data_IF_743892924580
#
_entry.id   IF_743892924580
#
_cell.length_a   1.000
_cell.length_b   1.000
_cell.length_c   1.000
_cell.angle_alpha   90.00
_cell.angle_beta   90.00
_cell.angle_gamma   90.00
#
_symmetry.space_group_name_H-M   'P 1'
#
loop_
_entity.id
_entity.type
_entity.pdbx_description
1 polymer ?
#
# COMPACT_ATOMS: atom_id res chain seq x y z
N UNK A 1 18.52 14.84 -19.81
CA UNK A 1 18.90 14.09 -18.75
C UNK A 1 17.10 13.77 -17.87
N UNK A 2 16.80 12.78 -18.46
CA UNK A 2 15.38 12.45 -18.36
C UNK A 2 15.67 11.31 -16.57
N UNK A 3 15.39 12.12 -15.09
CA UNK A 3 15.54 11.19 -14.21
C UNK A 3 14.13 11.35 -13.64
N UNK A 4 12.91 9.52 -13.82
CA UNK A 4 11.62 9.63 -13.58
C UNK A 4 11.72 10.09 -12.07
N UNK A 5 11.43 10.88 -11.72
CA UNK A 5 11.17 10.99 -9.86
C UNK A 5 9.73 10.25 -9.28
N UNK A 6 9.25 9.64 -9.80
CA UNK A 6 8.00 9.07 -9.78
C UNK A 6 8.16 7.44 -9.03
N UNK A 7 7.21 7.40 -8.29
CA UNK A 7 6.78 6.19 -7.24
C UNK A 7 6.70 4.71 -8.51
N UNK A 8 8.02 4.45 -9.22
CA UNK A 8 8.29 3.18 -9.99
C UNK A 8 9.37 2.15 -9.01
N UNK A 9 9.18 0.95 -8.80
CA UNK A 9 9.30 0.24 -7.89
C UNK A 9 11.11 -0.63 -9.17
N UNK A 10 10.65 -0.10 -10.08
CA UNK A 10 11.43 -0.36 -11.51
C UNK A 10 13.24 -0.20 -10.98
N UNK A 11 14.07 -0.79 -11.27
CA UNK A 11 15.55 -0.42 -11.32
C UNK A 11 16.19 -0.99 -12.35
N UNK A 12 16.97 0.26 -13.12
CA UNK A 12 17.39 -0.38 -13.94
C UNK A 12 19.04 0.28 -14.24
N UNK A 13 20.44 -0.47 -14.63
CA UNK A 13 21.40 -0.06 -15.03
C UNK A 13 21.70 0.85 -16.39
N UNK A 14 21.55 2.00 -15.70
CA UNK A 14 22.02 3.32 -16.43
C UNK A 14 23.73 3.03 -17.24
N UNK A 15 24.03 2.76 -18.51
CA UNK A 15 25.63 3.01 -18.61
C UNK A 15 26.23 4.44 -18.19
N UNK A 16 25.55 5.43 -18.26
CA UNK A 16 26.21 6.52 -18.27
C UNK A 16 26.20 6.72 -16.52
N UNK A 17 25.72 6.12 -15.93
CA UNK A 17 26.11 6.10 -14.42
C UNK A 17 26.76 4.73 -13.98
N UNK A 18 27.68 4.33 -14.63
CA UNK A 18 28.62 3.30 -14.61
C UNK A 18 27.79 1.82 -13.97
N UNK A 19 26.63 1.58 -14.89
CA UNK A 19 25.76 0.84 -14.46
C UNK A 19 25.10 0.43 -12.92
N UNK A 20 25.47 1.60 -12.78
CA UNK A 20 24.40 1.88 -11.39
C UNK A 20 22.84 1.32 -11.43
N UNK A 21 22.37 -0.06 -10.77
CA UNK A 21 21.00 0.57 -11.00
C UNK A 21 19.92 1.61 -10.41
N UNK A 22 19.71 2.36 -11.56
CA UNK A 22 18.64 3.54 -10.02
C UNK A 22 17.74 3.34 -10.83
N UNK A 23 16.49 4.09 -10.21
CA UNK A 23 14.90 4.38 -10.17
C UNK A 23 14.67 4.56 -11.43
N UNK A 24 13.52 3.71 -12.39
CA UNK A 24 13.35 4.33 -13.76
C UNK A 24 11.40 3.84 -13.66
N UNK A 25 10.67 5.13 -14.39
CA UNK A 25 9.35 4.71 -14.37
C UNK A 25 9.39 3.33 -15.33
N UNK A 26 7.75 3.09 -15.31
CA UNK A 26 7.71 1.52 -15.66
C UNK A 26 7.83 1.45 -17.57
N UNK A 27 7.30 2.84 -17.98
CA UNK A 27 7.71 3.07 -19.23
C UNK A 27 9.21 3.29 -19.73
N UNK A 28 10.03 3.75 -18.97
CA UNK A 28 11.71 3.93 -19.05
C UNK A 28 11.63 2.12 -18.88
N UNK A 29 11.83 1.49 -17.99
CA UNK A 29 12.12 0.34 -17.48
C UNK A 29 11.76 -0.79 -19.04
N UNK A 30 10.46 -0.57 -19.56
CA UNK A 30 10.15 -1.22 -21.02
C UNK A 30 11.02 -0.71 -22.01
N UNK A 31 11.31 0.72 -22.31
CA UNK A 31 12.18 0.92 -23.38
C UNK A 31 13.65 0.91 -23.20
N UNK A 32 14.15 0.73 -21.80
CA UNK A 32 15.28 0.26 -21.50
C UNK A 32 15.57 -1.12 -21.84
N UNK A 33 14.81 -2.41 -21.66
CA UNK A 33 14.72 -3.66 -21.39
C UNK A 33 14.62 -4.06 -23.39
N UNK A 34 13.58 -3.09 -23.90
CA UNK A 34 13.96 -3.16 -25.51
C UNK A 34 15.11 -3.03 -25.78
N UNK A 35 16.03 -2.25 -25.42
CA UNK A 35 17.62 -1.92 -26.13
C UNK A 35 18.54 -3.18 -25.39
N UNK A 36 18.56 -3.54 -24.43
CA UNK A 36 19.17 -4.23 -24.22
C UNK A 36 18.92 -5.57 -24.31
N UNK A 37 17.89 -6.00 -25.66
CA UNK A 37 17.97 -7.50 -26.14
C UNK A 37 18.15 -7.26 -27.77
N UNK A 38 18.78 -6.31 -28.60
CA UNK A 38 19.42 -6.04 -29.42
C UNK A 38 20.46 -5.51 -30.16
N UNK A 39 21.06 -6.18 -29.13
CA UNK A 39 22.82 -6.60 -29.02
C UNK A 39 23.56 -7.25 -28.03
N UNK A 40 23.45 -8.84 -28.70
CA UNK A 40 24.14 -8.91 -29.98
C UNK A 40 23.89 -10.21 -30.75
N UNK A 41 23.89 -10.08 -32.34
CA UNK A 41 23.91 -10.97 -33.08
C UNK A 41 25.34 -10.89 -33.59
N UNK A 42 26.42 -12.12 -33.31
CA UNK A 42 27.23 -12.85 -33.89
C UNK A 42 28.32 -13.87 -33.15
N UNK A 43 27.49 -15.01 -33.42
CA UNK A 43 28.82 -15.95 -33.48
C UNK A 43 29.40 -16.56 -32.64
N UNK A 44 29.08 -18.09 -31.95
CA UNK A 44 29.60 -19.14 -31.27
C UNK A 44 31.08 -18.73 -30.35
N UNK A 45 30.75 -19.79 -29.33
CA UNK A 45 30.99 -21.28 -29.30
C UNK A 45 30.41 -21.72 -28.15
N UNK A 46 29.89 -23.09 -28.34
CA UNK A 46 29.62 -24.44 -27.65
C UNK A 46 30.35 -24.25 -26.23
N UNK A 47 29.56 -25.03 -25.14
CA UNK A 47 28.81 -26.34 -24.87
C UNK A 47 29.10 -26.93 -23.48
N UNK A 48 28.34 -26.90 -22.64
CA UNK A 48 28.13 -28.17 -22.42
C UNK A 48 28.59 -27.58 -20.73
N UNK A 49 27.90 -28.29 -19.84
CA UNK A 49 27.62 -29.37 -18.26
C UNK A 49 28.30 -29.05 -17.33
N UNK A 50 28.49 -29.24 -16.20
CA UNK A 50 28.15 -30.12 -14.75
C UNK A 50 29.99 -30.02 -14.27
N UNK A 51 29.44 -30.19 -12.93
CA UNK A 51 30.47 -30.57 -12.00
C UNK A 51 30.55 -30.02 -10.59
N UNK A 52 29.70 -30.07 -9.30
CA UNK A 52 29.69 -30.88 -8.46
C UNK A 52 31.42 -31.01 -7.98
N UNK A 53 31.92 -30.57 -7.02
CA UNK A 53 32.86 -31.81 -6.23
C UNK A 53 32.66 -30.70 -4.50
N UNK A 54 32.52 -31.87 -3.70
CA UNK A 54 32.66 -32.18 -2.44
C UNK A 54 34.44 -32.07 -2.16
N UNK A 55 34.78 -31.84 -0.96
CA UNK A 55 34.87 -32.54 0.66
C UNK A 55 35.30 -31.93 1.53
N UNK A 56 35.14 -32.44 2.85
CA UNK A 56 35.63 -31.98 3.96
C UNK A 56 37.11 -32.09 4.24
N UNK A 57 37.49 -31.84 5.58
CA UNK A 57 38.26 -32.38 6.28
C UNK A 57 38.27 -31.76 7.51
N UNK A 58 38.32 -32.40 8.53
CA UNK A 58 38.32 -32.12 9.84
C UNK A 58 39.06 -32.94 10.67
N UNK A 59 39.42 -32.60 11.44
CA UNK A 59 40.06 -32.75 12.83
C UNK A 59 41.60 -33.15 13.36
N UNK A 60 42.41 -32.92 14.15
CA UNK A 60 42.47 -32.37 15.88
C UNK A 60 43.90 -32.10 16.21
N UNK A 61 43.99 -31.08 17.15
CA UNK A 61 43.68 -31.14 18.44
C UNK A 61 44.40 -30.58 19.61
N UNK A 62 43.95 -30.76 21.01
CA UNK A 62 44.99 -29.96 21.78
C UNK A 62 44.87 -28.96 22.61
N UNK A 63 44.58 -28.63 24.16
CA UNK A 63 44.74 -27.69 24.45
C UNK A 63 45.79 -27.61 25.58
N UNK A 64 46.02 -26.78 26.83
CA UNK A 64 45.60 -25.77 27.00
C UNK A 64 47.50 -25.21 28.11
N UNK A 65 47.52 -24.01 28.85
CA UNK A 65 47.12 -24.14 30.14
C UNK A 65 46.68 -22.32 30.66
N UNK A 66 46.33 -21.77 31.47
CA UNK A 66 45.35 -21.32 32.35
C UNK A 66 46.00 -19.96 32.56
N UNK A 67 45.27 -18.65 32.87
CA UNK A 67 45.25 -18.08 34.37
C UNK A 67 44.19 -16.64 34.16
N UNK A 68 43.26 -16.67 35.03
CA UNK A 68 42.49 -16.06 35.99
C UNK A 68 42.52 -14.52 35.57
N UNK A 69 40.98 -13.88 35.49
CA UNK A 69 40.22 -13.25 36.67
C UNK A 69 38.93 -12.62 36.02
N UNK A 70 37.79 -12.84 36.55
CA UNK A 70 36.78 -11.74 36.28
C UNK A 70 36.54 -10.87 37.79
N UNK A 71 35.77 -9.89 37.75
CA UNK A 71 34.71 -9.55 37.59
C UNK A 71 34.20 -8.45 37.01
N UNK A 72 32.53 -8.26 36.30
CA UNK A 72 32.01 -6.85 37.15
C UNK A 72 32.27 -5.93 35.90
N UNK A 73 30.95 -5.64 35.15
CA UNK A 73 30.98 -4.42 34.84
C UNK A 73 29.15 -4.34 34.61
N UNK A 74 28.93 -3.58 35.89
CA UNK A 74 27.15 -3.04 35.60
C UNK A 74 26.70 -2.11 34.96
N UNK A 75 26.03 -2.10 34.01
CA UNK A 75 25.78 -0.62 33.47
C UNK A 75 24.33 -0.38 33.95
N UNK A 76 24.72 0.43 34.61
CA UNK A 76 23.51 1.33 35.35
C UNK A 76 22.46 1.95 34.27
N UNK A 77 21.24 1.95 33.81
CA UNK A 77 20.45 2.63 33.13
C UNK A 77 19.77 3.25 33.75
N UNK A 78 20.19 4.41 33.87
CA UNK A 78 19.59 5.91 34.60
C UNK A 78 18.42 5.98 33.74
N UNK A 79 16.90 5.86 34.29
CA UNK A 79 15.50 6.47 33.71
C UNK A 79 15.78 7.96 33.78
N UNK A 80 16.20 9.04 32.94
CA UNK A 80 15.78 10.35 32.96
C UNK A 80 14.48 10.62 32.20
N UNK A 81 13.61 10.62 32.93
CA UNK A 81 12.36 11.70 33.39
C UNK A 81 12.09 11.86 31.75
N UNK A 82 10.55 11.56 31.88
CA UNK A 82 9.59 11.93 30.71
C UNK A 82 9.11 13.83 30.96
N UNK A 83 10.11 14.34 29.92
CA UNK A 83 9.53 15.69 29.78
C UNK A 83 8.61 15.52 28.16
N UNK A 84 7.31 16.41 28.67
CA UNK A 84 6.31 15.58 27.44
C UNK A 84 6.86 17.18 26.09
N UNK A 85 7.07 16.63 25.11
CA UNK A 85 7.28 17.35 24.07
C UNK A 85 6.20 17.93 23.65
N UNK A 86 6.07 19.83 23.41
CA UNK A 86 5.09 20.27 22.93
C UNK A 86 5.17 20.10 21.59
N UNK A 87 3.76 19.69 20.62
CA UNK A 87 4.03 19.52 19.50
C UNK A 87 3.57 19.05 18.23
N UNK A 88 2.36 17.90 18.53
CA UNK A 88 1.47 16.98 18.13
C UNK A 88 0.05 17.96 18.14
N UNK A 89 0.17 18.80 17.32
CA UNK A 89 -1.00 19.45 16.89
C UNK A 89 -2.08 18.47 16.30
N UNK A 90 -2.72 17.90 17.12
CA UNK A 90 -4.00 17.11 16.17
C UNK A 90 -5.03 18.00 15.21
N UNK A 91 -4.62 17.33 14.42
CA UNK A 91 -5.75 18.58 13.46
C UNK A 91 -7.23 18.62 14.31
N UNK A 92 -7.80 19.67 14.35
CA UNK A 92 -8.59 20.52 14.46
C UNK A 92 -10.06 19.69 14.13
N UNK A 93 -10.48 18.65 14.27
CA UNK A 93 -12.13 18.07 13.77
C UNK A 93 -13.01 19.18 14.05
N UNK A 94 -13.50 19.45 12.15
CA UNK A 94 -14.54 20.61 12.28
C UNK A 94 -15.60 19.82 12.86
N UNK A 95 -16.58 20.87 13.46
CA UNK A 95 -17.30 20.28 14.40
C UNK A 95 -18.52 19.54 13.70
N UNK A 96 -18.74 20.03 12.29
CA UNK A 96 -19.50 18.80 11.07
C UNK A 96 -19.36 17.25 11.34
N UNK A 97 -18.44 16.32 12.30
CA UNK A 97 -18.31 15.15 11.90
C UNK A 97 -18.96 14.53 13.43
N UNK A 98 -20.40 15.00 13.47
CA UNK A 98 -21.02 14.32 14.73
C UNK A 98 -22.49 14.03 13.70
N UNK A 99 -22.21 12.41 13.23
CA UNK A 99 -23.02 11.51 12.68
C UNK A 99 -23.47 10.44 13.27
N UNK A 100 -24.30 9.86 14.19
CA UNK A 100 -23.99 8.64 14.46
C UNK A 100 -24.40 8.20 13.17
N UNK A 101 -23.42 6.53 13.10
CA UNK A 101 -23.95 5.42 12.14
C UNK A 101 -25.13 4.89 11.86
N UNK A 102 -25.99 5.46 12.67
CA UNK A 102 -27.79 4.69 12.77
C UNK A 102 -28.04 4.95 11.42
N UNK A 103 -29.08 3.94 11.42
CA UNK A 103 -29.79 4.10 9.93
C UNK A 103 -30.61 4.84 9.72
N UNK A 104 -30.96 6.21 10.34
CA UNK A 104 -32.17 6.84 10.21
C UNK A 104 -32.14 8.42 9.48
N UNK A 105 -32.96 7.96 8.29
CA UNK A 105 -32.94 8.60 7.13
C UNK A 105 -31.12 8.52 6.18
N UNK A 106 -30.75 7.26 6.53
CA UNK A 106 -29.95 6.93 5.79
C UNK A 106 -29.99 6.66 4.59
N UNK A 107 -29.77 6.67 3.02
CA UNK A 107 -29.98 5.62 2.04
C UNK A 107 -29.24 4.46 1.51
N UNK A 108 -28.74 4.31 2.26
CA UNK A 108 -27.88 3.37 2.30
C UNK A 108 -26.94 2.87 3.66
N UNK A 109 -26.24 1.92 4.23
CA UNK A 109 -25.36 1.83 5.18
C UNK A 109 -24.78 0.64 5.28
N UNK A 110 -23.86 0.17 5.18
CA UNK A 110 -23.25 -1.58 5.89
C UNK A 110 -21.86 -1.34 5.43
N UNK A 111 -21.59 -2.50 5.92
CA UNK A 111 -19.70 -2.96 5.60
C UNK A 111 -19.07 -2.78 4.25
N UNK A 112 -18.47 -2.13 3.78
CA UNK A 112 -17.61 -2.45 2.57
C UNK A 112 -16.43 -2.72 2.72
N UNK A 113 -15.34 -3.31 2.09
CA UNK A 113 -14.21 -3.34 1.83
C UNK A 113 -13.64 -2.32 0.60
N UNK A 114 -12.65 -0.99 1.45
CA UNK A 114 -11.79 0.01 0.92
C UNK A 114 -10.78 -0.09 0.22
N UNK A 115 -10.54 -0.28 -1.02
CA UNK A 115 -8.86 0.13 -1.22
C UNK A 115 -8.04 1.63 -1.75
N UNK A 116 -7.55 2.26 -1.07
CA UNK A 116 -6.88 3.77 -1.44
C UNK A 116 -6.33 3.35 -2.69
N UNK A 117 -5.40 2.59 -3.24
CA UNK A 117 -5.06 1.72 -4.77
C UNK A 117 -4.60 0.73 -4.12
N UNK A 118 -4.30 0.21 -5.82
CA UNK A 118 -4.09 -1.47 -5.98
C UNK A 118 -3.34 -1.60 -5.14
N UNK A 119 -2.78 -1.26 -4.64
CA UNK A 119 -1.11 -1.63 -3.80
C UNK A 119 -1.14 -1.89 -2.20
N UNK A 120 -2.39 -1.29 -2.17
CA UNK A 120 -2.84 -1.15 -0.68
C UNK A 120 -3.83 -2.13 -0.05
N UNK A 121 -3.88 -3.07 1.29
CA UNK A 121 -4.74 -3.81 1.36
C UNK A 121 -6.06 -3.28 2.00
N UNK A 122 -7.10 -4.33 1.49
CA UNK A 122 -8.43 -3.92 1.70
C UNK A 122 -8.82 -3.98 2.97
N UNK A 123 -9.41 -2.33 3.68
CA UNK A 123 -9.76 -2.50 4.44
C UNK A 123 -11.76 -2.30 5.12
N UNK A 124 -11.80 -3.36 5.80
CA UNK A 124 -13.62 -3.29 6.10
C UNK A 124 -13.65 -2.38 6.91
N UNK A 125 -14.75 -1.30 6.31
CA UNK A 125 -15.32 -0.17 7.41
C UNK A 125 -16.80 -0.19 7.01
N UNK A 126 -17.03 0.71 7.78
CA UNK A 126 -18.69 0.85 7.70
C UNK A 126 -18.51 2.31 7.16
N UNK A 127 -19.82 2.04 6.05
CA UNK A 127 -20.28 3.17 5.44
C UNK A 127 -21.33 3.74 5.55
N UNK A 128 -21.59 5.17 5.42
CA UNK A 128 -23.57 5.17 5.37
C UNK A 128 -23.71 6.34 4.22
N UNK A 129 -24.27 6.59 3.58
CA UNK A 129 -24.73 7.35 2.46
C UNK A 129 -26.03 8.29 2.79
N UNK A 130 -25.38 9.66 3.17
CA UNK A 130 -26.68 10.32 3.53
C UNK A 130 -26.21 11.92 2.87
N UNK A 131 -27.07 12.61 2.68
CA UNK A 131 -28.03 13.95 2.06
C UNK A 131 -26.36 13.90 1.13
N UNK A 132 -26.33 13.09 0.17
CA UNK A 132 -24.76 13.20 -0.94
C UNK A 132 -23.53 13.12 -0.84
N UNK A 133 -23.20 12.44 0.62
CA UNK A 133 -22.45 12.73 1.41
C UNK A 133 -22.44 11.08 2.08
N UNK A 134 -20.55 10.64 1.46
CA UNK A 134 -20.68 9.39 1.79
C UNK A 134 -19.72 9.46 3.36
N UNK A 135 -20.35 9.05 4.25
CA UNK A 135 -19.23 8.91 5.40
C UNK A 135 -18.87 7.70 5.72
N UNK A 136 -17.45 7.65 6.35
CA UNK A 136 -16.46 6.54 6.85
C UNK A 136 -16.25 5.97 8.49
N UNK A 137 -16.97 5.41 8.70
CA UNK A 137 -16.78 4.87 10.10
C UNK A 137 -15.41 3.86 10.09
N UNK A 138 -14.93 3.29 11.37
CA UNK A 138 -14.13 2.54 11.93
C UNK A 138 -14.99 1.07 11.94
N UNK A 139 -15.82 1.18 12.83
CA UNK A 139 -17.07 0.37 12.94
C UNK A 139 -18.59 0.82 13.10
N UNK A 140 -19.76 0.09 13.08
CA UNK A 140 -21.05 0.17 12.76
C UNK A 140 -21.73 1.49 14.29
N UNK A 141 -20.40 1.10 15.26
CA UNK A 141 -21.10 1.57 16.53
C UNK A 141 -20.30 3.37 16.74
N UNK A 142 -19.57 3.34 15.96
CA UNK A 142 -18.89 4.83 16.08
C UNK A 142 -20.16 5.93 15.85
N UNK A 143 -19.71 6.60 16.64
CA UNK A 143 -20.60 8.06 16.13
C UNK A 143 -19.91 9.41 15.70
N UNK A 144 -18.58 8.91 15.28
CA UNK A 144 -17.75 10.18 14.51
C UNK A 144 -17.40 9.63 13.57
N UNK A 145 -17.32 9.88 12.12
CA UNK A 145 -16.98 9.69 10.64
C UNK A 145 -15.75 9.92 10.95
N UNK A 146 -14.69 8.75 10.11
CA UNK A 146 -13.36 9.60 9.96
C UNK A 146 -13.11 10.32 8.97
N UNK A 147 -14.07 10.33 8.04
CA UNK A 147 -13.79 10.57 6.81
C UNK A 147 -15.25 11.37 6.14
N UNK A 148 -15.96 12.36 6.13
CA UNK A 148 -16.79 12.72 4.97
C UNK A 148 -16.88 13.35 3.43
N UNK A 149 -17.41 12.69 2.64
CA UNK A 149 -17.18 12.66 1.21
C UNK A 149 -17.91 13.26 0.45
N UNK A 150 -18.52 14.31 -0.15
CA UNK A 150 -19.41 14.69 -0.97
C UNK A 150 -19.63 14.17 -2.20
N UNK A 151 -20.50 13.61 -2.90
CA UNK A 151 -20.19 12.87 -4.12
C UNK A 151 -20.65 13.54 -5.18
N UNK A 152 -21.32 14.53 -4.89
CA UNK A 152 -21.87 15.27 -6.39
C UNK A 152 -20.45 15.88 -7.47
N UNK A 153 -20.95 15.50 -8.20
CA UNK A 153 -19.60 15.84 -9.40
C UNK A 153 -18.62 14.02 -10.04
N UNK A 154 -18.46 13.40 -8.91
CA UNK A 154 -18.52 12.14 -8.94
C UNK A 154 -19.00 10.96 -9.58
N UNK A 155 -17.97 9.88 -10.71
CA UNK A 155 -19.18 9.09 -11.33
C UNK A 155 -18.71 7.71 -10.89
N UNK A 156 -19.43 6.88 -10.51
CA UNK A 156 -19.54 5.30 -10.56
C UNK A 156 -18.90 4.19 -11.54
N UNK A 157 -18.10 4.01 -11.41
CA UNK A 157 -18.07 2.44 -12.59
C UNK A 157 -18.56 1.24 -11.92
N UNK A 158 -19.45 0.35 -12.39
CA UNK A 158 -20.05 -0.17 -11.83
C UNK A 158 -19.33 -1.72 -11.60
N UNK A 159 -20.09 -2.35 -10.90
CA UNK A 159 -19.32 -3.97 -10.58
C UNK A 159 -18.52 -4.93 -11.25
N UNK A 160 -17.44 -4.95 -10.96
CA UNK A 160 -16.84 -6.34 -12.02
C UNK A 160 -17.08 -7.49 -11.55
N UNK A 161 -17.79 -8.38 -12.52
CA UNK A 161 -18.54 -9.81 -12.01
C UNK A 161 -17.82 -10.91 -11.36
N UNK A 162 -16.06 -10.38 -11.37
CA UNK A 162 -15.50 -11.47 -11.04
C UNK A 162 -15.16 -10.82 -9.01
N UNK A 163 -14.91 -9.94 -8.68
CA UNK A 163 -14.60 -9.02 -7.36
C UNK A 163 -16.04 -8.49 -6.58
N UNK A 164 -16.93 -8.57 -7.42
CA UNK A 164 -18.03 -7.79 -6.50
C UNK A 164 -17.23 -6.38 -6.27
N UNK A 165 -16.64 -5.68 -7.11
CA UNK A 165 -15.77 -4.73 -6.81
C UNK A 165 -16.73 -3.57 -7.68
N UNK A 166 -16.37 -2.47 -7.25
CA UNK A 166 -17.00 -1.03 -7.70
C UNK A 166 -16.21 0.40 -7.21
N UNK A 167 -15.88 0.98 -8.32
CA UNK A 167 -15.08 1.87 -8.20
C UNK A 167 -15.88 3.40 -8.83
N UNK A 168 -15.30 4.80 -8.08
CA UNK A 168 -15.78 5.64 -7.82
C UNK A 168 -14.64 6.65 -8.20
N UNK A 169 -14.99 7.62 -9.24
CA UNK A 169 -14.11 8.31 -9.82
C UNK A 169 -14.29 9.62 -9.79
N UNK A 170 -13.38 10.87 -9.06
CA UNK A 170 -13.53 12.13 -9.70
C UNK A 170 -13.16 12.68 -11.06
N UNK A 171 -13.47 12.90 -11.99
CA UNK A 171 -13.87 12.96 -12.83
C UNK A 171 -13.11 11.64 -14.09
N UNK A 172 -11.99 11.82 -14.43
CA UNK A 172 -11.24 10.59 -14.71
C UNK A 172 -9.83 9.86 -13.76
N UNK A 173 -10.17 10.97 -12.92
CA UNK A 173 -9.23 9.51 -11.84
C UNK A 173 -9.57 8.65 -10.93
N UNK A 174 -9.29 7.81 -10.32
CA UNK A 174 -9.45 6.83 -9.66
C UNK A 174 -9.46 7.55 -8.60
N UNK A 175 -10.58 7.66 -7.48
CA UNK A 175 -10.70 7.82 -6.46
C UNK A 175 -10.69 6.88 -5.06
N UNK A 176 -11.11 6.13 -5.41
CA UNK A 176 -11.64 4.72 -4.55
C UNK A 176 -12.09 3.46 -5.31
N UNK A 177 -11.63 2.37 -4.80
CA UNK A 177 -12.00 0.88 -5.13
C UNK A 177 -12.93 0.47 -4.09
N UNK A 178 -14.45 -0.32 -4.44
CA UNK A 178 -15.28 -0.95 -3.29
C UNK A 178 -15.35 -2.14 -3.23
N UNK A 179 -15.66 -2.86 -2.62
CA UNK A 179 -15.75 -4.30 -2.95
C UNK A 179 -16.48 -4.92 -1.93
N UNK A 180 -17.79 -5.82 -2.30
CA UNK A 180 -18.71 -6.25 -1.02
C UNK A 180 -18.74 -7.42 -1.44
N UNK A 181 -19.29 -8.61 -0.10
CA UNK A 181 -19.40 -9.84 -0.17
C UNK A 181 -19.86 -10.56 -1.10
N UNK A 182 -20.83 -9.85 -2.02
CA UNK A 182 -21.78 -10.39 -3.01
C UNK A 182 -21.50 -9.69 -4.10
N UNK A 183 -22.14 -10.06 -5.70
CA UNK A 183 -22.20 -9.17 -6.10
C UNK A 183 -23.68 -8.38 -6.08
N UNK A 184 -24.46 -8.80 -5.40
CA UNK A 184 -25.95 -7.96 -5.75
C UNK A 184 -26.08 -6.71 -4.50
N UNK A 185 -24.91 -7.31 -3.34
CA UNK A 185 -24.84 -6.05 -2.52
C UNK A 185 -24.10 -5.03 -3.46
N UNK A 186 -22.65 -5.30 -3.97
CA UNK A 186 -21.57 -4.16 -4.88
C UNK A 186 -22.31 -3.48 -5.94
N UNK A 187 -23.63 -4.14 -6.18
CA UNK A 187 -24.64 -3.72 -7.17
C UNK A 187 -24.95 -2.72 -6.45
N UNK A 188 -25.91 -2.63 -5.41
CA UNK A 188 -27.00 -2.18 -4.77
C UNK A 188 -26.42 -1.05 -3.69
N UNK A 189 -24.96 -0.97 -4.13
CA UNK A 189 -24.40 0.31 -3.10
C UNK A 189 -23.32 1.23 -4.67
N UNK A 190 -23.60 0.56 -5.48
CA UNK A 190 -22.95 1.51 -7.05
C UNK A 190 -23.81 1.88 -7.07
N UNK A 191 -25.15 1.30 -7.18
CA UNK A 191 -26.72 2.74 -7.68
C UNK A 191 -26.89 3.74 -6.64
N UNK A 192 -26.71 3.28 -5.20
CA UNK A 192 -26.81 4.48 -4.12
C UNK A 192 -26.24 5.36 -4.22
N UNK A 193 -24.86 4.70 -4.55
CA UNK A 193 -23.59 6.34 -4.24
C UNK A 193 -23.76 7.17 -5.94
N UNK A 194 -24.25 6.48 -7.32
CA UNK A 194 -24.63 6.86 -8.09
C UNK A 194 -25.45 7.95 -8.57
N UNK A 195 -26.49 7.66 -7.48
CA UNK A 195 -27.94 8.46 -7.45
C UNK A 195 -27.32 9.77 -6.50
N UNK A 196 -26.55 9.61 -5.45
CA UNK A 196 -26.03 10.58 -4.84
C UNK A 196 -25.27 11.71 -5.66
N UNK A 197 -25.26 11.01 -6.96
CA UNK A 197 -23.56 11.88 -7.25
C UNK A 197 -24.48 12.96 -8.13
N UNK A 198 -25.71 12.99 -8.81
CA UNK A 198 -26.52 13.56 -9.11
C UNK A 198 -27.21 14.76 -8.59
N UNK A 199 -27.57 15.86 -9.00
CA UNK A 199 -28.29 16.63 -8.23
C UNK A 199 -30.19 17.10 -8.42
#
# INVERSE_FOLDING_TARGET
QIICQGCSYHRYPLKYRKDRPERVCDQCYASLGKRGRAVTSDSAVRAVSLAAWTDKTVVLGRSPPSQSRSPGGALSSVLHSITPSPGRKLKRVPAALKQVAGTEGSSMSGYLQRSKDNRKPWRRLWFVVKDKVLYTYAASEDVVAMESQPLLGFTVQGPTARDCSFQLFHKTTLFRAFRAEDSATALRWAEAIKAATVL
#
